data_IF_746115735415
#
_entry.id   IF_746115735415
#
_cell.length_a   1.000
_cell.length_b   1.000
_cell.length_c   1.000
_cell.angle_alpha   90.00
_cell.angle_beta   90.00
_cell.angle_gamma   90.00
#
_symmetry.space_group_name_H-M   'P 1'
#
loop_
_entity.id
_entity.type
_entity.pdbx_description
1 polymer ?
#
# COMPACT_ATOMS: atom_id res chain seq x y z
N UNK A 1 -34.86 5.59 -49.24
CA UNK A 1 -33.79 6.02 -49.11
C UNK A 1 -33.10 6.69 -48.00
N UNK A 2 -32.61 5.49 -46.83
CA UNK A 2 -31.82 6.38 -45.56
C UNK A 2 -30.62 6.68 -45.66
N UNK A 3 -30.29 8.12 -45.17
CA UNK A 3 -29.59 8.93 -44.56
C UNK A 3 -28.71 8.59 -43.36
N UNK A 4 -27.86 7.37 -43.70
CA UNK A 4 -27.07 7.24 -42.23
C UNK A 4 -25.71 8.41 -41.89
N UNK A 5 -26.27 8.88 -40.91
CA UNK A 5 -25.15 10.20 -40.68
C UNK A 5 -24.31 9.65 -39.71
N UNK A 6 -23.05 9.07 -40.58
CA UNK A 6 -21.58 8.85 -39.40
C UNK A 6 -21.20 9.94 -39.03
N UNK A 7 -21.43 10.05 -37.29
CA UNK A 7 -20.67 11.13 -36.50
C UNK A 7 -19.32 10.55 -36.55
N UNK A 8 -18.75 11.75 -36.69
CA UNK A 8 -16.93 11.31 -36.48
C UNK A 8 -16.45 11.22 -35.53
N UNK A 9 -16.04 10.01 -34.80
CA UNK A 9 -15.39 9.69 -33.44
C UNK A 9 -13.98 10.04 -33.04
N UNK A 10 -13.44 11.06 -33.45
CA UNK A 10 -12.74 11.49 -33.16
C UNK A 10 -11.98 12.50 -32.39
N UNK A 11 -12.97 13.14 -31.91
CA UNK A 11 -13.20 14.10 -31.00
C UNK A 11 -13.02 13.90 -29.91
N UNK A 12 -13.63 12.74 -29.26
CA UNK A 12 -13.57 12.61 -27.70
C UNK A 12 -12.76 11.71 -27.38
N UNK A 13 -11.77 10.86 -28.64
CA UNK A 13 -10.52 10.45 -27.64
C UNK A 13 -9.38 11.53 -27.23
N UNK A 14 -9.25 12.36 -27.92
CA UNK A 14 -8.70 13.25 -27.70
C UNK A 14 -9.09 14.52 -26.27
N UNK A 15 -10.22 14.85 -26.09
CA UNK A 15 -10.73 15.47 -25.35
C UNK A 15 -10.28 14.96 -23.55
N UNK A 16 -10.81 13.47 -24.02
CA UNK A 16 -9.89 12.72 -22.69
C UNK A 16 -8.79 12.63 -21.95
N UNK A 17 -8.01 12.44 -23.02
CA UNK A 17 -6.53 12.63 -22.94
C UNK A 17 -5.84 13.84 -22.36
N UNK A 18 -6.82 14.74 -22.88
CA UNK A 18 -6.55 16.27 -22.56
C UNK A 18 -6.65 16.32 -21.01
N UNK A 19 -7.90 15.63 -20.64
CA UNK A 19 -8.71 15.44 -18.98
C UNK A 19 -7.61 15.19 -18.29
N UNK A 20 -7.22 13.71 -18.75
CA UNK A 20 -6.41 12.94 -18.13
C UNK A 20 -4.58 13.89 -17.82
N UNK A 21 -4.47 14.10 -18.71
CA UNK A 21 -2.93 15.09 -18.23
C UNK A 21 -3.40 16.45 -17.59
N UNK A 22 -4.86 16.80 -18.06
CA UNK A 22 -5.07 17.92 -16.98
C UNK A 22 -4.96 17.78 -15.21
N UNK A 23 -5.75 16.42 -15.29
CA UNK A 23 -6.19 15.78 -13.63
C UNK A 23 -4.44 15.26 -13.04
N UNK A 24 -3.66 14.60 -13.87
CA UNK A 24 -2.47 14.67 -13.43
C UNK A 24 -1.52 16.04 -12.82
N UNK A 25 -2.28 16.69 -14.00
CA UNK A 25 -0.96 17.89 -13.60
C UNK A 25 -1.61 18.70 -12.52
N UNK A 26 -3.16 18.80 -12.07
CA UNK A 26 -3.51 19.03 -10.78
C UNK A 26 -3.22 18.58 -9.69
N UNK A 27 -2.55 17.04 -9.88
CA UNK A 27 -2.46 16.38 -8.64
C UNK A 27 -1.14 16.55 -8.14
N UNK A 28 -0.34 16.54 -9.53
CA UNK A 28 0.52 17.05 -9.21
C UNK A 28 1.49 18.03 -8.65
N UNK A 29 0.42 19.07 -8.90
CA UNK A 29 0.59 20.58 -7.97
C UNK A 29 0.34 20.46 -6.60
N UNK A 30 -1.11 19.28 -6.25
CA UNK A 30 -1.69 19.37 -5.14
C UNK A 30 -0.64 18.49 -4.45
N UNK A 31 -0.23 17.44 -4.38
CA UNK A 31 0.30 16.48 -3.98
C UNK A 31 2.23 16.69 -3.90
N UNK A 32 3.22 17.57 -4.98
CA UNK A 32 4.49 17.67 -5.44
C UNK A 32 4.39 16.12 -6.61
N UNK A 33 5.70 16.65 -6.85
CA UNK A 33 6.20 15.80 -7.73
C UNK A 33 6.48 14.19 -6.99
N UNK A 34 5.86 13.43 -7.03
CA UNK A 34 6.25 11.87 -6.58
C UNK A 34 7.19 11.45 -7.20
N UNK A 35 8.93 12.00 -6.67
CA UNK A 35 9.99 11.01 -7.33
C UNK A 35 9.65 9.95 -5.52
N UNK A 36 9.94 9.13 -6.09
CA UNK A 36 9.38 8.02 -5.06
C UNK A 36 10.71 7.59 -5.10
N UNK A 37 11.49 7.80 -3.79
CA UNK A 37 13.23 6.93 -3.50
C UNK A 37 12.81 5.49 -3.36
N UNK A 38 13.86 4.90 -4.14
CA UNK A 38 14.04 3.56 -4.44
C UNK A 38 13.31 2.80 -2.95
N UNK A 39 12.32 2.37 -2.90
CA UNK A 39 12.09 1.56 -1.62
C UNK A 39 13.53 1.07 -0.66
N UNK A 40 13.13 1.08 0.98
CA UNK A 40 13.99 0.97 1.52
C UNK A 40 14.04 -0.53 1.77
N UNK A 41 15.51 -1.25 2.28
CA UNK A 41 15.29 -2.43 2.57
C UNK A 41 14.30 -2.59 4.07
N UNK A 42 13.47 -3.88 3.99
CA UNK A 42 12.76 -4.21 4.82
C UNK A 42 13.26 -5.03 6.35
N UNK A 43 13.47 -4.65 7.05
CA UNK A 43 14.08 -5.56 8.15
C UNK A 43 13.05 -6.16 9.02
N UNK A 44 13.36 -7.63 9.50
CA UNK A 44 12.14 -8.39 10.69
C UNK A 44 13.09 -7.38 11.83
N UNK A 45 11.57 -7.26 12.63
CA UNK A 45 11.37 -6.75 14.40
C UNK A 45 11.89 -8.14 14.58
N UNK A 46 12.59 -7.41 15.96
CA UNK A 46 12.97 -8.81 17.18
C UNK A 46 11.73 -9.11 17.87
N UNK A 47 10.76 -7.91 18.22
CA UNK A 47 9.22 -8.30 18.65
C UNK A 47 8.56 -7.40 17.95
N UNK A 48 7.51 -8.12 16.61
CA UNK A 48 6.87 -7.20 15.92
C UNK A 48 5.19 -6.90 16.74
N UNK A 49 5.04 -7.52 17.82
CA UNK A 49 4.16 -7.24 19.22
C UNK A 49 4.58 -5.83 19.82
N UNK A 50 5.61 -5.75 19.83
CA UNK A 50 6.59 -4.57 20.86
C UNK A 50 5.34 -3.45 21.39
N UNK A 51 5.15 -2.90 20.00
CA UNK A 51 4.62 -1.32 19.28
C UNK A 51 3.07 -1.58 20.22
N UNK A 52 2.41 -2.73 19.76
CA UNK A 52 0.92 -3.00 20.04
C UNK A 52 1.01 -3.39 21.58
N UNK A 53 1.75 -4.04 22.24
CA UNK A 53 1.90 -4.06 23.89
C UNK A 53 2.52 -2.92 24.86
N UNK A 54 3.12 -1.89 24.00
CA UNK A 54 3.34 -0.70 24.49
C UNK A 54 2.15 0.27 25.02
N UNK A 55 1.05 -0.25 23.94
CA UNK A 55 0.00 0.76 24.48
C UNK A 55 -1.01 0.54 25.46
N UNK A 56 -0.73 -0.61 26.02
CA UNK A 56 -1.48 -0.87 27.18
C UNK A 56 -2.53 -2.03 27.13
N UNK A 57 -3.03 -2.68 27.80
CA UNK A 57 -4.44 -3.79 28.04
C UNK A 57 -5.57 -2.74 26.66
N UNK A 58 -5.70 -3.85 26.06
CA UNK A 58 -6.86 -3.77 24.93
C UNK A 58 -7.65 -3.55 25.87
N UNK A 59 -9.27 -2.36 25.63
CA UNK A 59 -10.39 -2.03 26.11
C UNK A 59 -11.34 -3.00 25.80
N UNK A 60 -11.46 -4.33 26.14
CA UNK A 60 -12.05 -5.04 26.18
C UNK A 60 -12.52 -5.87 26.82
N UNK A 61 -13.55 -5.57 28.12
CA UNK A 61 -14.17 -5.86 29.48
C UNK A 61 -14.02 -7.74 29.45
N UNK A 62 -13.29 -7.83 30.18
CA UNK A 62 -13.54 -9.41 30.80
C UNK A 62 -12.70 -10.31 29.75
N UNK A 63 -12.25 -9.50 28.43
CA UNK A 63 -11.16 -10.44 27.66
C UNK A 63 -10.06 -10.00 27.43
N UNK A 64 -9.10 -9.12 28.41
CA UNK A 64 -8.10 -8.36 28.32
C UNK A 64 -7.37 -9.23 27.86
N UNK A 65 -7.05 -10.43 28.54
CA UNK A 65 -5.71 -11.15 28.44
C UNK A 65 -5.96 -11.71 26.77
N UNK A 66 -7.33 -12.85 26.85
CA UNK A 66 -7.46 -13.61 25.43
C UNK A 66 -7.37 -12.80 24.47
N UNK A 67 -7.77 -11.35 24.34
CA UNK A 67 -7.66 -10.60 23.32
C UNK A 67 -6.07 -10.38 22.83
N UNK A 68 -4.84 -9.83 24.44
CA UNK A 68 -3.55 -9.26 23.56
C UNK A 68 -3.49 -10.68 23.41
N UNK A 69 -3.63 -11.82 23.51
CA UNK A 69 -2.85 -12.64 22.90
C UNK A 69 -3.08 -12.83 21.64
N UNK A 70 -4.75 -12.89 21.39
CA UNK A 70 -4.93 -12.76 19.58
C UNK A 70 -4.14 -11.60 19.01
N UNK A 71 -3.80 -10.58 19.76
CA UNK A 71 -3.48 -9.33 19.22
C UNK A 71 -1.69 -9.63 18.62
N UNK A 72 -1.11 -10.37 19.82
CA UNK A 72 0.04 -10.28 19.53
C UNK A 72 0.41 -11.59 18.56
N UNK A 73 -0.41 -13.11 18.38
CA UNK A 73 -0.37 -13.69 17.42
C UNK A 73 -0.78 -13.26 15.75
N UNK A 74 -1.52 -12.58 15.70
CA UNK A 74 -2.09 -11.95 14.59
C UNK A 74 -0.65 -10.69 14.02
N UNK A 75 -0.36 -10.21 15.10
CA UNK A 75 1.18 -9.04 14.51
C UNK A 75 2.38 -9.89 14.48
N UNK A 76 2.59 -11.02 14.83
CA UNK A 76 3.63 -11.71 14.70
C UNK A 76 3.60 -12.54 13.44
N UNK A 77 2.29 -13.15 12.78
CA UNK A 77 1.96 -14.04 11.88
C UNK A 77 1.91 -12.61 10.40
N UNK A 78 1.77 -11.40 10.62
CA UNK A 78 1.13 -10.68 9.55
C UNK A 78 3.08 -10.12 9.33
N UNK A 79 3.87 -9.81 10.45
CA UNK A 79 5.12 -9.44 10.19
C UNK A 79 5.76 -10.66 9.15
N UNK A 80 5.97 -11.47 9.21
CA UNK A 80 6.14 -12.96 8.47
C UNK A 80 6.08 -12.85 7.31
N UNK A 81 4.48 -12.29 7.34
CA UNK A 81 3.82 -12.12 5.44
C UNK A 81 4.60 -10.87 5.31
N UNK A 82 4.65 -10.20 6.01
CA UNK A 82 5.46 -8.74 5.55
C UNK A 82 7.01 -9.17 4.45
N UNK A 83 7.54 -9.79 5.71
CA UNK A 83 8.74 -10.09 4.94
C UNK A 83 9.00 -10.91 4.24
N UNK A 84 8.25 -11.54 4.16
CA UNK A 84 8.02 -13.09 3.33
C UNK A 84 7.80 -12.10 1.72
N UNK A 85 6.91 -11.28 1.94
CA UNK A 85 6.61 -10.42 0.49
C UNK A 85 7.99 -9.63 0.24
N UNK A 86 8.18 -9.04 1.06
CA UNK A 86 9.54 -8.35 0.85
C UNK A 86 10.60 -8.80 0.25
N UNK A 87 11.13 -10.34 0.57
CA UNK A 87 11.90 -11.12 0.09
C UNK A 87 11.55 -11.58 -1.49
N UNK A 88 10.21 -11.80 -1.76
CA UNK A 88 9.98 -12.05 -2.76
C UNK A 88 9.85 -10.83 -4.20
N UNK A 89 10.01 -10.07 -3.62
CA UNK A 89 9.81 -8.28 -4.14
C UNK A 89 11.68 -7.92 -4.56
N UNK A 90 12.45 -8.63 -3.51
CA UNK A 90 13.78 -8.67 -3.45
C UNK A 90 14.36 -7.10 -2.37
N UNK A 91 13.27 -6.63 -1.53
CA UNK A 91 13.37 -5.65 -0.74
C UNK A 91 13.81 -5.88 0.85
N UNK A 92 14.00 -7.51 1.29
CA UNK A 92 14.80 -7.87 2.23
C UNK A 92 16.13 -7.57 2.55
N UNK A 93 16.42 -7.25 3.76
CA UNK A 93 17.78 -6.28 4.41
C UNK A 93 18.31 -7.62 4.66
N UNK A 94 17.89 -8.73 4.65
CA UNK A 94 18.48 -10.03 5.38
C UNK A 94 19.36 -10.80 4.04
N UNK A 95 20.27 -10.20 3.08
CA UNK A 95 20.70 -10.78 2.07
C UNK A 95 21.25 -12.16 2.61
N UNK A 96 20.53 -13.13 2.13
CA UNK A 96 20.99 -14.67 2.22
C UNK A 96 22.30 -14.88 2.71
N UNK A 97 22.57 -14.96 3.79
CA UNK A 97 24.02 -15.09 4.25
C UNK A 97 24.65 -16.49 3.93
N UNK A 98 25.70 -16.55 2.35
CA UNK A 98 26.35 -16.86 2.26
C UNK A 98 27.81 -16.70 2.52
#
# INVERSE_FOLDING_TARGET
MSRTRRRPASGQAAGGQKKLAAERAAAKKFWGESTLDDPSLVRMSSDPAALMLSLGEPPLRGSEKPAQAAFTLVYRKAAQLALLAATAAGLDDDSFGV
#
